data_IF_057759705352
#
_entry.id   IF_057759705352
#
_cell.length_a   1.000
_cell.length_b   1.000
_cell.length_c   1.000
_cell.angle_alpha   90.00
_cell.angle_beta   90.00
_cell.angle_gamma   90.00
#
_symmetry.space_group_name_H-M   'P 1'
#
loop_
_entity.id
_entity.type
_entity.pdbx_description
1 polymer ?
#
# COMPACT_ATOMS: atom_id res chain seq x y z
N UNK A 1 52.99 31.88 6.25
CA UNK A 1 52.71 33.14 5.59
C UNK A 1 53.60 33.87 5.16
N UNK A 2 54.38 34.13 4.46
CA UNK A 2 55.25 34.94 3.33
C UNK A 2 54.58 35.70 2.85
N UNK A 3 54.78 37.16 2.93
CA UNK A 3 54.13 38.19 1.73
C UNK A 3 55.49 38.95 2.07
N UNK A 4 55.28 39.88 0.47
CA UNK A 4 56.10 40.57 -0.09
C UNK A 4 55.37 41.47 -1.04
N UNK A 5 56.12 42.54 -1.80
CA UNK A 5 56.03 43.76 -2.34
C UNK A 5 56.91 42.96 -3.78
N UNK A 6 56.32 43.10 -5.08
CA UNK A 6 57.93 42.80 -5.81
C UNK A 6 57.04 43.65 -7.69
N UNK A 7 57.73 43.95 -8.33
CA UNK A 7 57.88 44.74 -9.31
C UNK A 7 57.73 43.19 -11.01
N UNK A 8 57.36 41.82 -10.38
CA UNK A 8 57.45 41.09 -11.44
C UNK A 8 56.00 40.68 -11.98
N UNK A 9 55.30 41.16 -12.59
CA UNK A 9 53.84 41.36 -13.40
C UNK A 9 53.19 40.42 -13.55
N UNK A 10 53.87 39.08 -13.21
CA UNK A 10 53.61 37.71 -13.61
C UNK A 10 53.16 36.31 -12.61
N UNK A 11 53.03 36.96 -11.16
CA UNK A 11 52.52 35.87 -10.36
C UNK A 11 51.42 36.07 -10.45
N UNK A 12 51.04 34.34 -10.14
CA UNK A 12 49.41 34.06 -10.09
C UNK A 12 49.30 32.89 -9.01
N UNK A 13 48.56 33.37 -8.09
CA UNK A 13 48.14 31.77 -6.83
C UNK A 13 48.51 30.73 -7.58
N UNK A 14 49.04 29.62 -7.31
CA UNK A 14 49.37 28.69 -7.68
C UNK A 14 50.98 27.97 -8.29
N UNK A 15 51.12 29.41 -8.84
CA UNK A 15 52.79 29.31 -9.27
C UNK A 15 53.89 29.48 -7.96
N UNK A 16 55.13 28.50 -8.35
CA UNK A 16 56.18 28.12 -7.33
C UNK A 16 57.10 29.31 -7.90
N UNK A 17 57.72 29.96 -6.82
CA UNK A 17 58.91 30.66 -7.05
C UNK A 17 60.51 30.31 -6.56
N UNK A 18 61.48 30.52 -6.63
CA UNK A 18 62.20 30.79 -6.45
C UNK A 18 62.71 31.82 -5.35
N UNK A 19 63.07 32.03 -4.06
CA UNK A 19 63.60 33.36 -3.65
C UNK A 19 65.02 33.31 -3.09
N UNK A 20 65.66 34.24 -3.50
CA UNK A 20 67.32 34.01 -3.46
C UNK A 20 67.43 35.82 -2.49
N UNK A 21 68.53 35.59 -1.31
CA UNK A 21 68.41 36.50 -0.92
C UNK A 21 70.06 37.01 -1.29
N UNK A 22 70.01 38.56 -1.41
CA UNK A 22 71.43 39.28 -1.28
C UNK A 22 71.99 39.22 -0.14
N UNK A 23 73.18 38.47 0.28
CA UNK A 23 74.28 38.76 1.07
C UNK A 23 75.10 39.61 1.25
N UNK A 24 75.04 40.98 2.00
CA UNK A 24 75.46 42.64 2.04
C UNK A 24 76.94 42.26 1.78
N UNK A 25 77.22 41.25 2.84
CA UNK A 25 78.98 41.22 2.73
C UNK A 25 79.73 40.22 1.91
N UNK A 26 78.74 39.49 1.62
CA UNK A 26 79.97 38.56 0.24
C UNK A 26 79.24 39.53 -0.96
N UNK A 27 78.44 40.34 -0.84
CA UNK A 27 78.09 40.27 -2.13
C UNK A 27 77.22 39.93 -3.21
N UNK A 28 77.05 38.29 -2.43
CA UNK A 28 76.34 37.39 -4.14
C UNK A 28 75.32 37.24 -3.45
N UNK A 29 74.39 36.32 -4.22
CA UNK A 29 72.74 36.43 -4.24
C UNK A 29 72.97 34.92 -4.26
N UNK A 30 72.22 34.01 -2.47
CA UNK A 30 72.28 32.79 -2.70
C UNK A 30 70.86 32.21 -2.54
N UNK A 31 70.51 31.33 -2.77
CA UNK A 31 69.14 30.58 -2.93
C UNK A 31 68.64 30.47 -1.06
N UNK A 32 67.31 30.81 -1.06
CA UNK A 32 66.76 30.89 0.61
C UNK A 32 65.85 29.55 0.69
N UNK A 33 64.75 29.65 -0.23
CA UNK A 33 63.61 29.02 -0.51
C UNK A 33 62.79 28.74 -1.44
N UNK A 34 61.68 28.20 -1.31
CA UNK A 34 60.72 28.21 -2.92
C UNK A 34 59.74 28.08 -2.15
N UNK A 35 58.90 29.16 -2.68
CA UNK A 35 57.17 29.71 -2.25
C UNK A 35 56.72 29.27 -3.60
N UNK A 36 54.90 28.96 -2.91
CA UNK A 36 53.94 28.74 -3.59
C UNK A 36 53.17 30.37 -3.43
N UNK A 37 52.61 31.02 -4.37
CA UNK A 37 51.94 32.38 -4.02
C UNK A 37 50.83 31.38 -4.17
N UNK A 38 49.70 32.76 -2.74
CA UNK A 38 48.47 31.32 -2.77
C UNK A 38 47.66 33.20 -3.08
N UNK A 39 48.07 34.24 -3.16
CA UNK A 39 47.34 35.66 -3.19
C UNK A 39 48.13 36.00 -3.88
N UNK A 40 47.82 37.66 -4.77
CA UNK A 40 48.79 37.74 -5.98
C UNK A 40 47.53 39.15 -6.07
N UNK A 41 47.95 40.56 -5.86
CA UNK A 41 47.49 41.77 -5.96
C UNK A 41 47.95 42.90 -6.53
N UNK A 42 47.54 42.91 -7.96
CA UNK A 42 48.66 43.72 -9.25
C UNK A 42 48.22 45.30 -8.96
N UNK A 43 48.79 46.24 -8.53
CA UNK A 43 48.71 47.95 -8.91
C UNK A 43 49.33 48.43 -10.26
N UNK A 44 48.70 49.11 -10.91
CA UNK A 44 49.33 49.82 -11.90
C UNK A 44 48.90 51.86 -11.63
N UNK A 45 49.73 52.43 -11.42
CA UNK A 45 49.04 54.12 -11.14
C UNK A 45 48.94 54.49 -12.71
N UNK A 46 48.39 55.88 -12.51
CA UNK A 46 48.04 56.76 -13.90
C UNK A 46 49.62 56.69 -14.61
N UNK A 47 50.91 57.02 -13.99
CA UNK A 47 52.22 56.85 -14.78
C UNK A 47 52.71 55.76 -15.47
N UNK A 48 52.11 54.44 -15.23
CA UNK A 48 52.23 53.21 -15.33
C UNK A 48 53.46 52.09 -14.35
N UNK A 49 53.83 52.40 -13.34
CA UNK A 49 54.17 52.18 -12.01
C UNK A 49 53.65 51.29 -11.91
N UNK A 50 54.43 49.96 -11.75
CA UNK A 50 53.60 48.41 -11.25
C UNK A 50 54.30 48.08 -9.97
N UNK A 51 53.46 48.09 -8.81
CA UNK A 51 53.64 47.37 -7.91
C UNK A 51 52.50 46.02 -7.53
N UNK A 52 53.73 44.79 -7.62
CA UNK A 52 52.58 43.59 -7.25
C UNK A 52 52.59 43.64 -5.81
N UNK A 53 52.06 43.15 -4.77
CA UNK A 53 52.24 42.32 -3.44
C UNK A 53 51.22 40.97 -3.73
N UNK A 54 52.22 40.10 -2.85
CA UNK A 54 51.62 38.85 -3.00
C UNK A 54 51.87 37.89 -1.56
N UNK A 55 50.72 36.94 -0.92
CA UNK A 55 51.33 36.47 0.23
C UNK A 55 51.57 34.58 -0.42
N UNK A 56 52.47 34.02 0.46
CA UNK A 56 52.87 33.04 -0.57
C UNK A 56 53.31 31.83 1.03
N UNK A 57 52.85 30.43 0.38
CA UNK A 57 53.41 29.24 1.61
C UNK A 57 54.37 28.72 1.36
N UNK A 58 55.11 28.16 2.13
CA UNK A 58 55.96 26.68 1.51
C UNK A 58 56.03 25.82 0.26
N UNK A 59 56.56 25.65 -0.73
CA UNK A 59 56.31 25.39 -1.77
C UNK A 59 55.96 23.33 -1.58
N UNK A 60 56.84 23.13 -0.62
CA UNK A 60 56.29 21.66 -0.41
C UNK A 60 55.07 21.49 0.05
N UNK A 61 54.24 22.31 0.68
CA UNK A 61 52.93 22.06 1.25
C UNK A 61 51.92 21.25 -0.25
N UNK A 62 52.58 21.59 -1.50
CA UNK A 62 51.95 20.75 -2.43
C UNK A 62 50.25 21.21 -2.78
N UNK A 63 49.48 21.85 -2.03
CA UNK A 63 48.36 21.95 -2.48
C UNK A 63 47.97 24.32 -1.89
N UNK A 64 47.47 24.54 -2.37
CA UNK A 64 46.61 25.76 -1.96
C UNK A 64 46.02 25.80 -0.83
N UNK A 65 46.02 26.69 0.49
CA UNK A 65 44.95 26.43 1.54
C UNK A 65 43.47 26.13 1.45
N UNK A 66 43.05 25.50 1.88
CA UNK A 66 41.50 25.16 1.34
C UNK A 66 40.52 26.21 2.05
N UNK A 67 39.43 27.05 1.12
CA UNK A 67 38.71 27.92 1.67
C UNK A 67 38.16 27.40 2.78
N UNK A 68 38.05 28.15 3.98
CA UNK A 68 37.29 28.15 4.81
C UNK A 68 35.49 28.41 4.08
N UNK A 69 34.79 27.25 4.46
CA UNK A 69 33.17 28.08 3.86
C UNK A 69 32.56 27.04 4.48
N UNK A 70 31.30 27.14 4.84
CA UNK A 70 30.09 27.13 5.62
C UNK A 70 29.38 26.23 5.20
N UNK A 71 29.31 24.96 5.71
CA UNK A 71 28.35 24.00 4.49
C UNK A 71 27.17 24.40 4.45
N UNK A 72 25.99 24.38 3.76
CA UNK A 72 24.70 24.92 3.64
C UNK A 72 23.93 23.75 4.50
N UNK A 73 23.14 24.49 5.08
CA UNK A 73 21.76 23.86 5.83
C UNK A 73 20.61 23.43 5.12
N UNK A 74 20.44 22.50 4.86
CA UNK A 74 18.87 22.61 4.71
C UNK A 74 17.72 21.91 5.60
N UNK A 75 16.64 22.77 5.74
CA UNK A 75 15.57 22.20 6.87
C UNK A 75 14.34 21.34 6.24
N UNK A 76 13.49 20.49 6.35
CA UNK A 76 12.54 19.99 5.60
C UNK A 76 11.82 21.45 4.86
N UNK A 77 11.29 20.73 3.52
CA UNK A 77 10.70 21.95 2.70
C UNK A 77 9.73 20.91 2.13
N UNK A 78 8.23 21.45 1.00
CA UNK A 78 7.54 21.17 0.79
C UNK A 78 8.18 20.67 -1.23
N UNK A 79 7.81 19.72 -0.95
CA UNK A 79 7.83 19.52 -2.62
C UNK A 79 6.14 18.58 -3.46
N UNK A 80 6.51 18.76 -4.79
CA UNK A 80 5.66 18.36 -5.49
C UNK A 80 6.26 16.42 -6.30
N UNK A 81 5.86 15.58 -5.99
CA UNK A 81 6.05 14.35 -6.74
C UNK A 81 5.89 14.42 -8.27
N UNK A 82 7.10 13.96 -8.72
CA UNK A 82 6.45 13.93 -10.71
C UNK A 82 6.52 12.86 -11.10
N UNK A 83 7.65 11.93 -10.29
CA UNK A 83 7.84 10.72 -10.87
C UNK A 83 7.91 9.49 -9.67
N UNK A 84 6.98 7.96 -9.83
CA UNK A 84 7.41 7.64 -8.84
C UNK A 84 6.94 5.96 -9.75
N UNK A 85 7.70 5.97 -10.85
CA UNK A 85 7.65 4.68 -11.48
C UNK A 85 9.16 3.86 -11.29
N UNK A 86 9.71 4.35 -10.02
CA UNK A 86 10.99 3.86 -9.77
C UNK A 86 10.68 2.04 -9.52
N UNK A 87 11.50 0.86 -9.59
CA UNK A 87 11.50 -0.35 -8.59
C UNK A 87 12.03 -0.54 -7.70
N UNK A 88 11.95 0.84 -6.57
CA UNK A 88 12.47 0.11 -5.43
C UNK A 88 11.66 1.39 -4.20
N UNK A 89 10.33 2.22 -4.80
CA UNK A 89 9.66 2.54 -4.01
C UNK A 89 10.50 3.77 -3.62
N UNK A 90 10.88 4.67 -4.61
CA UNK A 90 11.77 5.87 -4.75
C UNK A 90 10.66 6.92 -5.75
N UNK A 91 10.85 8.09 -5.40
CA UNK A 91 10.13 9.02 -5.79
C UNK A 91 10.75 10.33 -6.78
N UNK A 92 11.20 10.55 -8.04
CA UNK A 92 11.13 11.99 -8.10
C UNK A 92 10.75 12.97 -7.81
N UNK A 93 10.92 14.19 -6.88
CA UNK A 93 10.01 15.16 -6.55
C UNK A 93 10.55 16.62 -6.92
N UNK A 94 9.62 17.61 -7.14
CA UNK A 94 10.17 19.22 -7.57
C UNK A 94 10.08 19.95 -6.54
N UNK A 95 10.97 20.78 -6.23
CA UNK A 95 10.84 21.99 -4.90
C UNK A 95 10.18 23.15 -5.70
N UNK A 96 9.59 24.02 -5.03
CA UNK A 96 9.22 25.10 -5.20
C UNK A 96 9.78 26.00 -6.15
N UNK A 97 11.06 25.78 -5.57
CA UNK A 97 12.41 26.75 -6.09
C UNK A 97 12.81 26.12 -7.55
N UNK A 98 13.21 24.93 -7.46
CA UNK A 98 13.71 24.20 -8.70
C UNK A 98 12.96 24.23 -9.98
N UNK A 99 13.72 24.51 -10.95
CA UNK A 99 12.90 24.11 -12.77
C UNK A 99 12.88 22.68 -13.14
N UNK A 100 13.61 21.82 -12.39
CA UNK A 100 13.85 20.37 -12.86
C UNK A 100 13.53 19.41 -11.67
N UNK A 101 13.47 18.25 -11.77
CA UNK A 101 13.06 17.59 -10.68
C UNK A 101 15.20 17.12 -9.91
N UNK A 102 14.59 16.40 -8.67
CA UNK A 102 15.80 15.71 -7.85
C UNK A 102 15.63 14.06 -8.79
N UNK A 103 17.05 13.72 -8.45
CA UNK A 103 17.46 12.60 -8.18
C UNK A 103 16.18 11.16 -7.81
N UNK A 104 15.98 10.22 -7.84
CA UNK A 104 15.39 9.28 -7.12
C UNK A 104 15.48 9.54 -5.53
N UNK A 105 14.52 9.72 -5.06
CA UNK A 105 14.87 10.05 -3.35
C UNK A 105 14.16 8.98 -2.69
N UNK A 106 14.13 8.40 -1.08
CA UNK A 106 13.64 7.50 -0.80
C UNK A 106 12.72 8.23 -0.21
N UNK A 107 11.42 6.52 0.12
CA UNK A 107 10.44 7.43 0.56
C UNK A 107 10.46 6.81 2.06
N UNK A 108 9.90 7.10 3.53
CA UNK A 108 10.21 6.77 4.83
C UNK A 108 8.92 6.18 4.92
N UNK A 109 9.33 5.19 5.23
CA UNK A 109 7.26 4.72 5.36
C UNK A 109 7.14 3.85 7.06
N UNK A 110 6.08 4.19 7.68
CA UNK A 110 5.74 3.50 9.29
C UNK A 110 6.78 2.05 9.21
N UNK A 111 7.02 0.98 8.53
CA UNK A 111 7.65 0.17 8.62
C UNK A 111 7.96 -0.47 7.28
N UNK A 112 9.68 -0.77 6.92
CA UNK A 112 10.21 -1.15 5.36
C UNK A 112 11.13 -1.91 6.33
N UNK A 113 11.34 -3.41 5.83
CA UNK A 113 12.30 -4.22 5.52
C UNK A 113 12.13 -5.34 4.89
N UNK A 114 12.87 -6.54 5.19
CA UNK A 114 12.96 -7.87 4.18
C UNK A 114 12.90 -8.91 5.39
N UNK A 115 12.37 -10.08 5.44
CA UNK A 115 13.09 -11.23 5.87
C UNK A 115 13.09 -12.47 5.24
N UNK A 116 13.27 -13.49 5.50
CA UNK A 116 13.73 -14.81 4.48
C UNK A 116 12.49 -15.77 3.90
N UNK A 117 11.22 -14.63 3.78
CA UNK A 117 10.00 -15.22 3.09
C UNK A 117 9.32 -13.90 2.24
N UNK A 118 10.07 -12.91 2.69
CA UNK A 118 9.57 -11.54 2.31
C UNK A 118 10.95 -10.62 2.00
N UNK A 119 11.42 -10.85 0.54
CA UNK A 119 13.06 -10.24 0.59
C UNK A 119 13.08 -8.86 0.02
N UNK A 120 11.97 -8.27 0.31
CA UNK A 120 12.22 -6.74 -0.82
C UNK A 120 11.32 -5.96 -0.55
N UNK A 121 9.65 -6.34 0.21
CA UNK A 121 9.11 -5.29 0.05
C UNK A 121 8.00 -5.96 1.50
N UNK A 122 8.68 -6.37 2.66
CA UNK A 122 8.04 -6.27 3.99
C UNK A 122 7.76 -4.93 4.80
N UNK A 123 6.23 -4.33 5.36
CA UNK A 123 5.77 -3.66 5.91
C UNK A 123 4.68 -2.89 5.27
N UNK A 124 4.72 -1.83 5.81
CA UNK A 124 3.53 -0.62 4.47
C UNK A 124 3.98 -0.09 3.53
N UNK A 125 3.77 -0.27 2.23
CA UNK A 125 4.11 0.14 1.29
C UNK A 125 3.06 0.61 0.62
N UNK A 126 3.03 2.22 0.81
CA UNK A 126 2.08 3.60 -0.19
C UNK A 126 3.49 4.44 -0.60
N UNK A 127 3.44 4.42 -1.66
CA UNK A 127 4.08 5.38 -2.30
C UNK A 127 3.42 6.35 -3.32
N UNK A 128 3.97 7.88 -2.71
CA UNK A 128 3.38 9.10 -3.17
C UNK A 128 2.79 8.85 -4.64
N UNK A 129 2.12 9.32 -5.23
CA UNK A 129 1.61 9.37 -6.35
C UNK A 129 2.29 10.60 -7.37
N UNK A 130 2.11 11.06 -8.87
CA UNK A 130 2.55 12.17 -9.20
C UNK A 130 1.54 12.82 -9.06
N UNK A 131 2.11 14.50 -8.46
CA UNK A 131 1.29 15.80 -8.36
C UNK A 131 1.02 15.32 -6.65
N UNK A 132 1.15 14.25 -5.74
CA UNK A 132 0.68 14.49 -4.67
C UNK A 132 1.91 15.76 -3.90
N UNK A 133 1.61 16.55 -3.50
CA UNK A 133 2.66 17.18 -2.16
C UNK A 133 3.20 16.96 -0.88
N UNK A 134 4.63 16.24 -0.65
CA UNK A 134 5.16 15.81 0.08
C UNK A 134 6.00 16.84 1.02
N UNK A 135 6.60 16.34 1.93
CA UNK A 135 7.50 16.85 2.65
C UNK A 135 8.75 15.86 2.61
N UNK A 136 9.81 16.81 2.37
CA UNK A 136 11.24 16.40 2.38
C UNK A 136 12.19 16.81 3.39
N UNK A 137 12.77 15.92 3.62
CA UNK A 137 13.65 15.99 5.19
C UNK A 137 15.12 15.85 4.39
N UNK A 138 15.82 16.66 4.88
CA UNK A 138 17.31 16.28 4.56
C UNK A 138 18.56 15.32 5.56
N UNK A 139 19.08 14.02 5.50
CA UNK A 139 19.59 13.80 6.52
C UNK A 139 20.89 14.55 6.90
N UNK A 140 21.22 14.55 8.18
CA UNK A 140 22.11 15.67 8.64
C UNK A 140 22.27 16.92 8.43
N UNK A 141 20.19 17.49 8.06
CA UNK A 141 20.85 18.47 7.18
C UNK A 141 21.55 18.76 5.87
N UNK A 142 21.73 18.11 5.19
CA UNK A 142 22.55 17.99 4.30
C UNK A 142 21.91 17.90 3.36
N UNK A 143 22.18 19.57 2.19
CA UNK A 143 21.09 19.52 0.89
C UNK A 143 20.96 18.06 -0.46
N UNK A 144 22.36 18.06 -0.02
CA UNK A 144 22.68 16.75 -1.44
C UNK A 144 22.16 15.18 -0.64
N UNK A 145 21.49 15.10 0.36
CA UNK A 145 20.86 13.70 0.99
C UNK A 145 19.38 13.68 1.38
N UNK A 146 18.57 14.10 0.45
CA UNK A 146 17.20 14.35 0.33
C UNK A 146 16.23 12.83 0.51
N UNK A 147 15.34 13.41 1.12
CA UNK A 147 14.10 11.68 1.61
C UNK A 147 13.46 12.56 1.55
N UNK A 148 11.75 11.73 1.14
CA UNK A 148 10.39 11.79 1.66
C UNK A 148 10.39 11.39 2.80
N UNK A 149 9.75 12.65 3.92
CA UNK A 149 9.04 12.29 5.19
C UNK A 149 8.09 11.46 5.10
N UNK A 150 7.10 11.89 4.50
CA UNK A 150 5.61 11.87 4.36
C UNK A 150 5.05 12.87 3.78
N UNK A 151 3.55 12.32 3.25
CA UNK A 151 2.44 13.02 2.24
C UNK A 151 1.75 14.31 3.39
N UNK A 152 1.66 15.25 3.01
CA UNK A 152 0.63 16.21 3.29
C UNK A 152 -0.71 16.18 2.87
N UNK A 153 -1.48 16.46 3.80
CA UNK A 153 -2.98 17.12 3.75
C UNK A 153 -2.74 18.62 3.08
N UNK A 154 -3.73 19.16 2.39
CA UNK A 154 -3.60 20.75 1.59
C UNK A 154 -5.28 20.58 0.83
N UNK A 155 -5.80 22.34 0.52
CA UNK A 155 -6.91 22.67 0.42
C UNK A 155 -7.79 21.78 -0.77
N UNK A 156 -6.90 20.73 -1.58
CA UNK A 156 -7.42 20.10 -2.62
C UNK A 156 -7.66 19.05 -2.48
N UNK A 157 -6.65 18.20 -1.19
CA UNK A 157 -6.66 16.63 -1.00
C UNK A 157 -6.77 16.28 0.96
N UNK A 158 -7.42 16.08 1.14
CA UNK A 158 -7.78 15.75 2.62
C UNK A 158 -9.40 16.62 2.83
N UNK A 159 -10.48 16.01 3.24
CA UNK A 159 -11.82 15.94 3.45
C UNK A 159 -11.93 15.81 5.04
N UNK A 160 -10.93 15.41 5.94
CA UNK A 160 -10.59 14.38 6.74
C UNK A 160 -11.93 14.01 7.81
N UNK A 161 -11.64 12.93 8.68
CA UNK A 161 -12.22 12.72 9.98
C UNK A 161 -14.34 12.44 9.90
N UNK A 162 -14.41 13.09 9.08
CA UNK A 162 -15.75 12.98 8.88
C UNK A 162 -16.96 13.60 9.88
N UNK A 163 -18.14 13.88 10.09
CA UNK A 163 -18.61 14.76 11.38
C UNK A 163 -17.88 13.77 12.63
N UNK A 164 -17.72 15.15 13.68
CA UNK A 164 -16.93 14.68 14.57
C UNK A 164 -15.25 14.13 14.53
N UNK A 165 -14.61 14.19 13.37
CA UNK A 165 -13.76 12.89 12.89
C UNK A 165 -13.59 11.78 13.84
N UNK A 166 -15.06 10.90 13.33
CA UNK A 166 -15.43 9.54 13.63
C UNK A 166 -14.77 8.69 12.23
N UNK A 167 -14.72 9.11 11.48
CA UNK A 167 -14.09 8.14 10.47
C UNK A 167 -12.39 8.26 9.71
N UNK A 168 -12.05 6.88 10.34
CA UNK A 168 -10.54 7.10 10.16
C UNK A 168 -10.43 5.41 8.55
N UNK A 169 -9.90 5.91 7.79
CA UNK A 169 -9.84 5.07 6.75
C UNK A 169 -8.19 5.10 6.15
N UNK A 170 -8.26 4.53 5.18
CA UNK A 170 -7.23 3.70 4.03
C UNK A 170 -7.73 3.55 2.74
N UNK A 171 -7.54 4.81 1.43
CA UNK A 171 -8.02 4.99 0.15
C UNK A 171 -6.99 4.24 -0.72
N UNK A 172 -7.44 3.43 -1.75
CA UNK A 172 -6.35 3.50 -2.87
C UNK A 172 -6.72 4.31 -3.82
N UNK A 173 -5.74 4.19 -4.97
CA UNK A 173 -5.42 5.28 -5.90
C UNK A 173 -6.58 5.02 -6.54
N UNK A 174 -7.38 3.14 -6.86
CA UNK A 174 -7.77 2.83 -7.46
C UNK A 174 -9.09 2.69 -7.25
N UNK A 175 -9.49 3.47 -5.78
CA UNK A 175 -10.58 3.61 -5.00
C UNK A 175 -11.61 2.78 -4.23
N UNK A 176 -10.39 1.47 -3.87
CA UNK A 176 -10.32 0.65 -2.96
C UNK A 176 -10.84 1.08 -1.70
N UNK A 177 -11.42 0.72 -0.12
CA UNK A 177 -11.65 1.68 0.81
C UNK A 177 -11.65 0.54 1.88
N UNK A 178 -10.89 1.16 3.40
CA UNK A 178 -11.08 0.02 4.67
C UNK A 178 -11.53 1.68 5.96
N UNK A 179 -12.37 1.60 5.77
CA UNK A 179 -13.06 2.51 6.89
C UNK A 179 -13.14 2.15 8.44
N UNK A 180 -12.98 2.84 8.80
CA UNK A 180 -13.21 2.71 10.58
C UNK A 180 -14.35 3.95 11.06
N UNK A 181 -15.17 3.76 11.26
CA UNK A 181 -16.30 4.86 11.51
C UNK A 181 -16.85 4.71 13.18
N UNK A 182 -15.99 5.62 14.61
CA UNK A 182 -16.85 5.32 15.65
C UNK A 182 -18.30 5.96 16.11
N UNK A 183 -18.98 6.21 15.44
CA UNK A 183 -19.99 6.26 15.16
C UNK A 183 -20.74 5.35 14.80
N UNK A 184 -20.35 4.31 13.99
CA UNK A 184 -21.10 3.32 13.53
C UNK A 184 -20.36 2.50 13.10
N UNK A 185 -19.59 1.41 12.24
CA UNK A 185 -18.81 0.44 12.44
C UNK A 185 -17.66 0.45 11.50
N UNK A 186 -17.36 -0.84 10.82
CA UNK A 186 -16.18 -0.93 9.88
C UNK A 186 -17.26 -1.32 8.82
N UNK A 187 -16.47 -0.92 7.32
CA UNK A 187 -17.08 -0.95 5.86
C UNK A 187 -15.50 -1.54 5.40
N UNK A 188 -15.44 -2.53 4.74
CA UNK A 188 -14.36 -2.93 3.45
C UNK A 188 -15.04 -3.05 1.86
N UNK A 189 -14.51 -1.83 1.31
CA UNK A 189 -15.03 -2.20 -0.18
C UNK A 189 -13.82 -1.67 -1.17
N UNK A 190 -14.53 -2.35 -2.46
CA UNK A 190 -13.76 -2.43 -3.31
C UNK A 190 -14.38 -1.39 -4.54
N UNK A 191 -13.62 -0.62 -5.61
CA UNK A 191 -14.24 0.32 -6.33
C UNK A 191 -15.45 0.14 -7.07
N UNK A 192 -15.70 -1.37 -7.00
CA UNK A 192 -16.59 -1.31 -8.00
C UNK A 192 -18.34 -1.41 -6.66
N UNK A 193 -17.70 -1.24 -5.67
CA UNK A 193 -19.29 -1.50 -4.58
C UNK A 193 -18.91 -2.38 -3.82
N UNK A 194 -18.53 -3.92 -4.29
CA UNK A 194 -18.55 -4.92 -3.69
C UNK A 194 -17.90 -4.60 -2.00
N UNK A 195 -18.44 -4.86 -0.78
CA UNK A 195 -18.61 -4.84 0.34
C UNK A 195 -18.77 -5.63 1.50
N UNK A 196 -17.99 -5.27 2.61
CA UNK A 196 -18.47 -6.11 4.14
C UNK A 196 -18.39 -4.83 4.49
N UNK A 197 -19.74 -5.33 5.81
CA UNK A 197 -20.03 -4.05 6.78
C UNK A 197 -20.25 -5.23 8.04
N UNK A 198 -19.53 -4.48 8.85
CA UNK A 198 -20.12 -5.08 10.45
C UNK A 198 -20.35 -3.63 10.94
N UNK A 199 -21.81 -3.50 11.47
CA UNK A 199 -22.54 -2.21 11.52
C UNK A 199 -22.25 -1.80 12.94
N UNK A 200 -21.74 -2.31 13.59
CA UNK A 200 -21.66 -1.78 15.14
C UNK A 200 -22.86 -2.18 15.99
N UNK A 201 -23.76 -2.18 15.49
CA UNK A 201 -25.05 -2.92 16.03
C UNK A 201 -25.02 -4.31 16.48
N UNK A 202 -24.36 -5.02 15.64
CA UNK A 202 -24.40 -6.60 15.74
C UNK A 202 -24.71 -7.12 14.02
N UNK A 203 -24.74 -6.77 13.62
CA UNK A 203 -25.20 -7.48 11.82
C UNK A 203 -23.81 -7.22 10.96
N UNK A 204 -23.93 -8.47 10.32
CA UNK A 204 -22.62 -8.32 9.35
C UNK A 204 -23.44 -8.42 8.18
N UNK A 205 -23.02 -7.85 7.11
CA UNK A 205 -23.41 -7.90 5.88
C UNK A 205 -22.41 -7.96 4.57
N UNK A 206 -22.26 -8.71 3.93
CA UNK A 206 -21.96 -8.90 2.37
C UNK A 206 -22.31 -8.79 1.27
N UNK A 207 -22.32 -7.74 0.74
CA UNK A 207 -22.52 -7.29 -0.56
C UNK A 207 -21.91 -7.31 -2.01
N UNK A 208 -22.05 -8.19 -3.06
CA UNK A 208 -21.35 -8.24 -4.13
C UNK A 208 -22.09 -8.45 -5.51
N UNK A 209 -21.52 -8.28 -6.81
CA UNK A 209 -22.37 -7.56 -7.63
C UNK A 209 -22.09 -8.91 -8.41
N UNK A 210 -21.72 -9.75 -8.49
CA UNK A 210 -21.51 -11.41 -9.35
C UNK A 210 -21.47 -12.36 -8.61
N UNK A 211 -20.92 -12.66 -7.54
CA UNK A 211 -20.69 -13.99 -6.62
C UNK A 211 -19.98 -13.61 -4.94
N UNK A 212 -20.84 -14.64 -4.18
CA UNK A 212 -20.17 -14.62 -2.64
C UNK A 212 -19.98 -16.09 -3.25
N UNK A 213 -18.75 -16.14 -2.34
CA UNK A 213 -17.90 -18.15 -2.43
C UNK A 213 -17.59 -18.36 -1.17
N UNK A 214 -17.89 -19.02 -0.69
CA UNK A 214 -17.34 -19.76 0.79
C UNK A 214 -16.72 -21.24 0.65
N UNK A 215 -15.30 -21.75 0.56
CA UNK A 215 -14.59 -22.68 -0.11
C UNK A 215 -13.67 -22.79 0.74
N UNK A 216 -13.79 -24.05 1.14
CA UNK A 216 -12.41 -25.28 1.78
C UNK A 216 -12.33 -26.55 1.35
N UNK A 217 -11.31 -27.26 0.12
CA UNK A 217 -11.18 -27.85 -0.88
C UNK A 217 -12.34 -27.92 -1.51
N UNK A 218 -12.88 -29.40 -0.87
CA UNK A 218 -14.13 -29.69 -2.64
C UNK A 218 -15.53 -29.44 -1.82
N UNK A 219 -15.67 -28.68 -0.36
CA UNK A 219 -16.60 -28.11 -0.23
C UNK A 219 -17.21 -26.83 -0.53
N UNK A 220 -18.57 -26.45 -0.79
CA UNK A 220 -18.54 -24.89 -0.75
C UNK A 220 -19.98 -24.24 -0.59
N UNK A 221 -20.14 -23.09 -0.43
CA UNK A 221 -21.47 -22.38 -0.90
C UNK A 221 -21.62 -21.45 -1.76
N UNK A 222 -22.21 -21.02 -2.66
CA UNK A 222 -22.16 -20.33 -3.43
C UNK A 222 -23.32 -19.43 -3.81
N UNK A 223 -23.41 -18.27 -3.69
CA UNK A 223 -24.55 -17.59 -3.91
C UNK A 223 -24.06 -16.71 -5.60
N UNK A 224 -24.95 -16.55 -6.19
CA UNK A 224 -24.55 -15.90 -7.58
C UNK A 224 -25.63 -15.16 -8.24
N UNK A 225 -25.24 -13.88 -9.11
CA UNK A 225 -26.11 -13.61 -9.32
C UNK A 225 -27.76 -13.70 -10.35
N UNK A 226 -27.51 -14.76 -10.75
CA UNK A 226 -28.85 -15.83 -10.85
C UNK A 226 -29.87 -15.47 -9.68
N UNK A 227 -29.88 -15.65 -8.37
CA UNK A 227 -30.50 -15.82 -6.91
C UNK A 227 -30.00 -17.37 -7.15
N UNK A 228 -29.59 -18.29 -7.22
CA UNK A 228 -29.02 -19.68 -7.39
C UNK A 228 -27.99 -19.29 -6.18
N UNK A 229 -28.58 -20.50 -4.84
CA UNK A 229 -27.71 -20.72 -3.80
C UNK A 229 -27.18 -22.14 -4.10
N UNK A 230 -26.22 -22.51 -4.03
CA UNK A 230 -25.55 -23.81 -3.84
C UNK A 230 -24.58 -23.90 -2.80
N UNK A 231 -25.14 -25.15 -2.30
CA UNK A 231 -24.33 -26.26 -1.42
C UNK A 231 -23.78 -27.19 -1.74
N UNK A 232 -22.43 -27.29 -1.45
CA UNK A 232 -21.89 -28.52 -1.69
C UNK A 232 -21.14 -29.06 -1.17
N UNK A 233 -21.09 -30.68 -0.62
CA UNK A 233 -19.70 -31.22 -0.17
C UNK A 233 -19.97 -32.58 0.28
N UNK A 234 -19.16 -33.48 0.57
CA UNK A 234 -19.09 -35.31 0.59
C UNK A 234 -20.41 -35.03 0.94
N UNK A 235 -20.44 -34.31 2.62
CA UNK A 235 -21.76 -35.02 3.72
C UNK A 235 -22.35 -33.57 3.53
N UNK A 236 -23.98 -33.24 3.58
CA UNK A 236 -24.65 -32.35 4.18
C UNK A 236 -25.10 -32.72 5.06
N UNK A 237 -24.84 -32.02 6.47
CA UNK A 237 -25.09 -32.20 7.80
C UNK A 237 -26.29 -30.83 8.30
N UNK A 238 -27.82 -30.99 8.38
CA UNK A 238 -28.55 -30.09 8.88
C UNK A 238 -29.22 -30.41 9.97
N UNK A 239 -29.14 -29.80 11.04
CA UNK A 239 -29.46 -29.59 12.77
C UNK A 239 -30.10 -28.63 12.79
N UNK A 240 -31.47 -28.84 13.23
CA UNK A 240 -32.36 -27.85 13.76
C UNK A 240 -33.50 -28.22 15.05
N UNK A 241 -32.47 -27.27 16.25
CA UNK A 241 -33.17 -27.69 17.34
C UNK A 241 -34.48 -27.62 17.42
N UNK A 242 -35.41 -27.11 16.93
CA UNK A 242 -36.43 -26.77 16.57
C UNK A 242 -37.30 -27.47 15.47
N UNK A 243 -37.22 -26.99 14.59
CA UNK A 243 -37.31 -27.87 13.39
C UNK A 243 -36.32 -27.50 11.87
N UNK A 244 -36.35 -28.12 11.01
CA UNK A 244 -35.61 -27.88 10.11
C UNK A 244 -36.89 -27.77 8.56
N UNK A 245 -36.61 -26.58 7.81
CA UNK A 245 -37.58 -26.09 6.97
C UNK A 245 -37.17 -25.64 5.10
N UNK A 246 -37.83 -26.47 4.48
CA UNK A 246 -37.73 -25.78 3.31
C UNK A 246 -39.09 -25.43 2.40
N UNK A 247 -38.72 -24.25 2.10
CA UNK A 247 -39.91 -23.62 1.52
C UNK A 247 -40.44 -23.02 0.29
N UNK A 248 -41.35 -22.89 -0.44
CA UNK A 248 -41.54 -22.77 -1.90
C UNK A 248 -42.73 -21.62 -1.60
N UNK A 249 -42.83 -20.10 -1.44
CA UNK A 249 -43.75 -19.29 -1.72
C UNK A 249 -44.48 -19.25 0.03
N UNK A 250 -45.85 -19.28 0.53
CA UNK A 250 -46.55 -19.73 1.63
C UNK A 250 -46.91 -20.65 1.51
N UNK A 251 -47.32 -21.81 0.84
CA UNK A 251 -48.25 -23.17 0.76
C UNK A 251 -47.20 -24.55 0.68
N UNK A 252 -45.81 -24.18 -0.14
CA UNK A 252 -45.29 -25.74 -0.45
C UNK A 252 -44.62 -25.87 0.73
N UNK A 253 -44.15 -26.93 0.91
CA UNK A 253 -42.90 -26.91 2.15
C UNK A 253 -42.56 -28.59 2.51
N UNK A 254 -41.33 -28.71 2.77
CA UNK A 254 -40.68 -29.75 3.72
C UNK A 254 -40.08 -29.27 4.99
N UNK A 255 -40.89 -29.85 6.04
CA UNK A 255 -40.48 -29.55 7.49
C UNK A 255 -40.53 -30.57 8.38
N UNK A 256 -39.15 -30.74 9.14
CA UNK A 256 -39.08 -32.00 10.02
C UNK A 256 -39.17 -31.28 11.67
N UNK A 257 -39.79 -31.15 12.64
CA UNK A 257 -39.86 -31.17 13.61
C UNK A 257 -39.73 -32.12 14.37
N UNK A 258 -39.93 -32.04 16.06
CA UNK A 258 -40.09 -33.47 16.93
C UNK A 258 -41.08 -34.49 16.65
N UNK A 259 -40.49 -35.02 16.40
CA UNK A 259 -41.61 -36.80 15.90
C UNK A 259 -42.12 -36.23 14.54
N UNK A 260 -42.19 -35.19 14.27
CA UNK A 260 -42.75 -35.17 12.52
C UNK A 260 -42.05 -34.73 11.97
N UNK A 261 -42.40 -35.87 10.13
CA UNK A 261 -42.50 -35.22 8.93
C UNK A 261 -43.38 -34.54 8.34
N UNK A 262 -43.44 -33.34 7.96
CA UNK A 262 -44.37 -33.15 7.29
C UNK A 262 -44.82 -32.40 5.35
N UNK A 263 -44.89 -32.73 4.69
CA UNK A 263 -44.98 -32.75 3.31
C UNK A 263 -45.89 -32.24 2.92
N UNK A 264 -46.36 -31.01 2.45
CA UNK A 264 -47.32 -30.53 1.69
C UNK A 264 -47.03 -29.48 0.35
N UNK A 265 -47.73 -29.82 -0.73
CA UNK A 265 -47.56 -29.57 -1.91
C UNK A 265 -48.86 -29.66 -2.71
N UNK A 266 -48.81 -29.09 -3.83
CA UNK A 266 -50.03 -29.08 -4.65
C UNK A 266 -49.79 -30.89 -5.45
N UNK A 267 -48.70 -31.05 -5.95
CA UNK A 267 -47.98 -32.03 -6.43
C UNK A 267 -47.15 -32.78 -5.55
N UNK A 268 -46.95 -33.96 -5.54
CA UNK A 268 -46.13 -34.69 -4.48
C UNK A 268 -45.75 -36.21 -5.44
N UNK A 269 -44.90 -35.74 -5.82
CA UNK A 269 -44.49 -37.89 -6.70
C UNK A 269 -43.31 -37.92 -6.27
N UNK A 270 -43.45 -39.56 -6.00
CA UNK A 270 -42.66 -40.71 -5.00
C UNK A 270 -42.08 -41.40 -5.81
N UNK A 271 -40.66 -41.65 -6.53
CA UNK A 271 -40.46 -42.19 -7.51
C UNK A 271 -38.92 -42.90 -7.14
N UNK A 272 -38.89 -44.11 -7.35
CA UNK A 272 -37.96 -44.76 -6.58
C UNK A 272 -37.54 -46.28 -8.16
N UNK A 273 -36.07 -45.88 -8.18
CA UNK A 273 -36.03 -47.02 -9.34
C UNK A 273 -36.23 -48.00 -8.94
N UNK A 274 -35.67 -48.40 -7.85
CA UNK A 274 -35.25 -50.17 -7.67
C UNK A 274 -36.68 -50.05 -6.10
N UNK A 275 -36.69 -49.04 -5.59
CA UNK A 275 -38.10 -49.33 -4.44
C UNK A 275 -38.44 -48.11 -3.94
N UNK A 276 -39.50 -48.33 -3.56
CA UNK A 276 -40.45 -47.40 -2.89
C UNK A 276 -40.85 -47.79 -1.35
N UNK A 277 -40.43 -47.33 -0.41
CA UNK A 277 -41.56 -48.22 0.89
C UNK A 277 -42.11 -47.44 1.54
N UNK A 278 -42.84 -47.50 2.53
CA UNK A 278 -43.23 -47.10 3.65
C UNK A 278 -44.05 -47.94 4.57
N UNK A 279 -43.46 -48.15 5.51
CA UNK A 279 -43.58 -48.67 6.66
C UNK A 279 -44.02 -47.62 8.25
N UNK A 280 -44.70 -48.01 8.91
CA UNK A 280 -44.94 -47.28 10.20
C UNK A 280 -46.09 -48.18 10.82
N UNK A 281 -46.19 -48.09 12.40
CA UNK A 281 -47.27 -48.78 13.08
C UNK A 281 -48.42 -48.63 12.73
N UNK A 282 -48.83 -47.32 11.97
CA UNK A 282 -50.21 -47.15 11.13
C UNK A 282 -49.67 -46.18 10.30
N UNK A 283 -50.92 -46.65 8.82
CA UNK A 283 -50.25 -46.13 7.30
C UNK A 283 -51.80 -46.05 6.85
N UNK A 284 -52.11 -44.21 6.40
CA UNK A 284 -53.34 -43.56 5.77
C UNK A 284 -53.18 -43.09 4.78
N UNK A 285 -53.70 -43.78 3.22
CA UNK A 285 -53.86 -43.37 2.36
C UNK A 285 -55.34 -43.25 2.25
N UNK A 286 -55.43 -42.03 1.17
CA UNK A 286 -56.73 -41.38 1.17
C UNK A 286 -56.93 -40.48 -0.33
N UNK A 287 -57.61 -40.50 -0.75
CA UNK A 287 -57.68 -39.60 -2.25
C UNK A 287 -59.56 -39.40 -2.06
N UNK A 288 -59.56 -37.90 -2.23
CA UNK A 288 -60.55 -37.59 -2.18
C UNK A 288 -62.00 -37.97 -3.19
N UNK A 289 -60.77 -37.46 -4.43
CA UNK A 289 -61.44 -37.89 -5.48
C UNK A 289 -61.39 -39.28 -6.02
N UNK A 290 -60.07 -39.94 -6.04
CA UNK A 290 -59.53 -41.30 -6.61
C UNK A 290 -58.25 -41.37 -5.93
N UNK A 291 -58.16 -42.85 -5.56
CA UNK A 291 -57.05 -43.43 -5.24
C UNK A 291 -56.80 -44.91 -6.13
N UNK A 292 -55.22 -44.24 -6.60
CA UNK A 292 -55.29 -45.79 -7.57
C UNK A 292 -53.86 -46.70 -7.00
N UNK A 293 -53.96 -48.05 -7.26
CA UNK A 293 -52.95 -48.74 -7.17
C UNK A 293 -53.01 -49.49 -8.36
N UNK A 294 -51.61 -49.87 -8.91
CA UNK A 294 -51.32 -49.96 -10.12
C UNK A 294 -50.12 -51.22 -10.39
N UNK A 295 -50.52 -52.27 -10.80
CA UNK A 295 -48.69 -53.33 -10.53
C UNK A 295 -48.71 -53.99 -12.35
N UNK A 296 -47.36 -54.16 -12.63
CA UNK A 296 -47.63 -54.92 -14.09
C UNK A 296 -47.75 -56.54 -13.26
N UNK A 297 -46.88 -56.55 -12.16
CA UNK A 297 -46.92 -58.01 -11.31
C UNK A 297 -47.83 -58.17 -10.50
N UNK A 298 -47.68 -59.20 -9.95
CA UNK A 298 -48.61 -59.56 -8.37
C UNK A 298 -48.53 -58.13 -7.30
N UNK A 299 -49.77 -58.12 -6.89
CA UNK A 299 -49.92 -56.96 -5.91
C UNK A 299 -50.60 -57.47 -4.87
N UNK A 300 -50.05 -57.36 -3.85
CA UNK A 300 -49.71 -58.62 -2.90
C UNK A 300 -50.48 -57.51 -1.58
N UNK A 301 -51.83 -58.10 -0.72
CA UNK A 301 -52.45 -57.12 -0.02
C UNK A 301 -52.63 -58.21 1.64
N UNK A 302 -51.54 -57.94 2.41
CA UNK A 302 -52.46 -59.01 3.44
C UNK A 302 -52.38 -58.11 5.00
N UNK A 303 -53.29 -58.70 5.72
CA UNK A 303 -54.11 -58.28 6.90
C UNK A 303 -54.77 -59.10 7.49
N UNK A 304 -55.13 -59.33 8.98
CA UNK A 304 -55.84 -59.95 9.40
C UNK A 304 -57.32 -60.22 8.78
N UNK A 305 -57.78 -58.60 8.55
CA UNK A 305 -59.18 -58.16 8.01
C UNK A 305 -58.72 -57.09 6.89
N UNK A 306 -59.63 -57.43 5.39
CA UNK A 306 -59.12 -56.48 4.37
C UNK A 306 -60.38 -56.36 4.34
N UNK A 307 -61.46 -55.16 4.25
CA UNK A 307 -62.40 -55.00 3.75
C UNK A 307 -62.63 -54.30 2.46
N UNK A 308 -63.34 -54.83 1.84
CA UNK A 308 -63.33 -54.06 0.23
C UNK A 308 -65.17 -53.65 0.37
N UNK A 309 -65.70 -52.25 0.54
CA UNK A 309 -66.70 -52.07 0.51
C UNK A 309 -67.08 -51.29 -1.14
#
# INVERSE_FOLDING_TARGET
VTSGKTSVPFLYPGCVVDMEMYDTESKETNYLTKLMVIEVNHSVDFAGNYVGHFEAIASDTGFLPRPVFHNPIAEPQTATVVDNKDDKGRVQVRFDWQDTSTEWIRVMTPDAGGSDKVSKNRGFVAIPEIGDQVMVGFIHNHPDRPYVMGSLFHGKVGSGGGSGNNVKSLSSKSGHTIELNDAGGITIRDKQGNKTVLDGAGNVSVDAQSTISLKAGESSILLDSSGMITIKGTDISIEGTNSVNSKIGDNDYVQVTSGKVDIVSTDIAITGEQKASVSAKQTTITGDSKATLTSQGPTTLEGAIVKLN
#
